data_IF_602844720592
#
_entry.id   IF_602844720592
#
_cell.length_a   1.000
_cell.length_b   1.000
_cell.length_c   1.000
_cell.angle_alpha   90.00
_cell.angle_beta   90.00
_cell.angle_gamma   90.00
#
_symmetry.space_group_name_H-M   'P 1'
#
loop_
_entity.id
_entity.type
_entity.pdbx_description
1 polymer ?
#
# COMPACT_ATOMS: atom_id res chain seq x y z
N UNK A 1 -2.84 12.99 -37.18
CA UNK A 1 -3.79 13.77 -37.69
C UNK A 1 -4.66 14.43 -36.22
N UNK A 2 -4.10 15.54 -35.82
CA UNK A 2 -4.74 16.40 -34.85
C UNK A 2 -6.48 16.53 -34.76
N UNK A 3 -7.35 16.40 -34.31
CA UNK A 3 -8.40 17.05 -34.43
C UNK A 3 -9.00 18.07 -34.72
N UNK A 4 -9.41 18.82 -35.32
CA UNK A 4 -9.67 20.39 -35.54
C UNK A 4 -10.57 20.89 -34.49
N UNK A 5 -11.42 20.03 -34.28
CA UNK A 5 -12.74 20.39 -33.69
C UNK A 5 -12.78 20.23 -32.30
N UNK A 6 -12.11 19.40 -31.44
CA UNK A 6 -11.79 19.18 -30.33
C UNK A 6 -10.23 18.55 -30.04
N UNK A 7 -9.92 19.15 -28.45
CA UNK A 7 -8.31 18.59 -27.97
C UNK A 7 -8.82 17.91 -27.05
N UNK A 8 -8.59 16.88 -26.73
CA UNK A 8 -8.57 15.88 -25.58
C UNK A 8 -7.09 15.85 -25.36
N UNK A 9 -6.49 16.03 -23.91
CA UNK A 9 -5.12 15.54 -23.23
C UNK A 9 -5.28 14.68 -22.14
N UNK A 10 -4.88 13.73 -21.37
CA UNK A 10 -5.01 12.90 -20.36
C UNK A 10 -3.64 13.26 -19.59
N UNK A 11 -3.51 13.50 -18.39
CA UNK A 11 -2.36 12.95 -17.46
C UNK A 11 -1.32 14.47 -18.15
N UNK A 12 -1.79 15.14 -19.05
CA UNK A 12 -0.98 16.35 -19.60
C UNK A 12 -0.76 17.80 -18.89
N UNK A 13 0.16 17.84 -18.21
CA UNK A 13 0.88 19.76 -18.03
C UNK A 13 0.13 20.66 -19.15
N UNK A 14 -0.56 21.79 -18.67
CA UNK A 14 -0.98 22.65 -19.49
C UNK A 14 -0.02 23.86 -19.41
N UNK A 15 0.60 24.11 -20.81
CA UNK A 15 1.98 25.25 -20.61
C UNK A 15 0.81 26.60 -20.04
N UNK A 16 1.19 27.59 -18.88
CA UNK A 16 0.89 28.67 -18.84
C UNK A 16 1.44 29.60 -18.35
N UNK A 17 1.13 31.14 -18.76
CA UNK A 17 2.00 32.17 -18.32
C UNK A 17 2.26 31.76 -16.96
N UNK A 18 1.36 32.28 -16.27
CA UNK A 18 1.74 31.38 -14.49
C UNK A 18 1.90 30.74 -14.40
N UNK A 19 2.65 30.37 -13.44
CA UNK A 19 3.63 29.75 -12.72
C UNK A 19 2.27 29.03 -11.67
N UNK A 20 1.70 28.26 -12.11
CA UNK A 20 0.67 27.64 -11.07
C UNK A 20 0.49 26.34 -10.53
N UNK A 21 0.60 25.88 -9.41
CA UNK A 21 0.50 24.81 -8.68
C UNK A 21 0.13 23.46 -9.45
N UNK A 22 -0.78 23.77 -9.30
CA UNK A 22 -2.04 22.84 -10.18
C UNK A 22 -2.30 23.13 -12.13
N UNK A 23 -1.68 22.43 -12.68
CA UNK A 23 -1.34 22.41 -14.23
C UNK A 23 -1.85 21.37 -15.01
N UNK A 24 -1.75 19.96 -14.29
CA UNK A 24 -2.11 18.87 -14.82
C UNK A 24 -3.07 18.78 -14.56
N UNK A 25 -4.33 18.54 -15.61
CA UNK A 25 -5.61 17.50 -14.61
C UNK A 25 -5.46 16.36 -15.29
N UNK A 26 -6.17 15.43 -14.79
CA UNK A 26 -6.51 14.01 -15.20
C UNK A 26 -6.87 14.34 -16.53
N UNK A 27 -8.03 15.08 -16.60
CA UNK A 27 -8.60 14.55 -18.11
C UNK A 27 -8.86 16.72 -18.31
N UNK A 28 -8.04 16.78 -19.81
CA UNK A 28 -8.61 18.11 -20.16
C UNK A 28 -9.33 18.02 -21.71
N UNK A 29 -10.41 18.73 -21.66
CA UNK A 29 -11.27 18.65 -22.83
C UNK A 29 -11.43 19.67 -23.40
N UNK A 30 -11.18 20.55 -24.54
CA UNK A 30 -11.34 21.40 -24.90
C UNK A 30 -11.98 21.29 -26.58
N UNK A 31 -13.39 21.79 -26.34
CA UNK A 31 -14.38 21.65 -27.57
C UNK A 31 -14.52 22.92 -28.45
N UNK A 32 -13.46 22.90 -29.43
CA UNK A 32 -13.04 24.10 -29.93
C UNK A 32 -14.45 25.19 -30.94
N UNK A 33 -15.36 24.16 -30.88
CA UNK A 33 -16.59 24.83 -31.88
C UNK A 33 -17.25 25.07 -30.70
N UNK A 34 -17.63 24.82 -29.32
CA UNK A 34 -18.24 25.43 -28.34
C UNK A 34 -17.60 26.59 -27.50
N UNK A 35 -16.29 26.75 -27.80
CA UNK A 35 -15.29 27.15 -27.11
C UNK A 35 -15.59 27.22 -25.58
N UNK A 36 -15.94 25.98 -25.13
CA UNK A 36 -15.98 25.18 -24.00
C UNK A 36 -14.81 24.30 -23.49
N UNK A 37 -13.92 24.44 -22.33
CA UNK A 37 -13.05 23.64 -21.63
C UNK A 37 -13.78 22.91 -20.93
N UNK A 38 -13.40 21.79 -20.61
CA UNK A 38 -13.51 20.62 -19.09
C UNK A 38 -12.38 20.23 -18.79
N UNK A 39 -12.35 20.66 -17.45
CA UNK A 39 -11.21 19.89 -16.54
C UNK A 39 -11.65 18.89 -15.56
N UNK A 40 -11.61 17.98 -15.72
CA UNK A 40 -11.76 16.29 -15.13
C UNK A 40 -10.97 16.61 -14.11
N UNK A 41 -11.95 15.68 -12.76
CA UNK A 41 -10.27 15.47 -11.82
C UNK A 41 -11.46 14.21 -11.85
N UNK A 42 -10.70 13.30 -11.34
CA UNK A 42 -11.29 12.13 -10.87
C UNK A 42 -10.74 11.74 -9.55
N UNK A 43 -11.50 11.09 -8.45
CA UNK A 43 -11.25 10.58 -7.29
C UNK A 43 -11.64 9.51 -7.12
N UNK A 44 -10.98 8.48 -6.38
CA UNK A 44 -11.39 7.58 -5.30
C UNK A 44 -11.52 7.53 -4.01
N UNK A 45 -12.54 7.59 -3.25
CA UNK A 45 -12.14 7.90 -1.60
C UNK A 45 -13.17 7.33 -0.39
N UNK A 46 -13.14 7.40 0.67
CA UNK A 46 -14.28 6.71 1.85
C UNK A 46 -15.17 7.69 1.63
N UNK A 47 -16.39 6.71 2.27
CA UNK A 47 -17.44 7.42 2.58
C UNK A 47 -17.97 8.33 3.55
N UNK A 48 -16.91 8.58 4.46
CA UNK A 48 -16.97 9.66 5.32
C UNK A 48 -16.28 10.87 4.48
N UNK A 49 -15.15 10.79 3.73
CA UNK A 49 -14.78 12.05 2.94
C UNK A 49 -15.43 12.11 1.90
N UNK A 50 -16.48 12.06 1.16
CA UNK A 50 -17.33 12.07 -0.24
C UNK A 50 -17.27 13.53 -0.37
N UNK A 51 -18.09 13.87 0.41
CA UNK A 51 -17.94 15.28 0.64
C UNK A 51 -17.31 16.29 0.78
N UNK A 52 -15.94 16.20 1.46
CA UNK A 52 -14.88 17.30 1.38
C UNK A 52 -14.28 16.98 0.45
N UNK A 53 -13.91 15.81 -0.18
CA UNK A 53 -12.97 15.23 -1.37
C UNK A 53 -13.64 16.04 -2.91
N UNK A 54 -15.31 16.08 -3.12
CA UNK A 54 -15.68 16.40 -4.03
C UNK A 54 -15.28 17.85 -3.99
N UNK A 55 -15.38 18.70 -2.85
CA UNK A 55 -15.36 20.31 -2.52
C UNK A 55 -13.77 20.37 -2.98
N UNK A 56 -12.82 20.20 -2.78
CA UNK A 56 -11.22 19.57 -3.00
C UNK A 56 -10.96 19.74 -4.27
N UNK A 57 -11.49 18.83 -4.89
CA UNK A 57 -11.48 18.27 -5.98
C UNK A 57 -12.13 19.63 -7.09
N UNK A 58 -13.01 20.51 -6.92
CA UNK A 58 -13.92 21.40 -7.21
C UNK A 58 -13.09 22.98 -7.67
N UNK A 59 -12.42 22.59 -6.70
CA UNK A 59 -11.78 23.85 -6.39
C UNK A 59 -10.19 24.19 -6.35
N UNK A 60 -9.67 22.76 -6.52
CA UNK A 60 -8.38 22.35 -7.20
C UNK A 60 -7.90 23.51 -8.44
N UNK A 61 -8.61 23.68 -9.51
CA UNK A 61 -8.47 24.64 -10.61
C UNK A 61 -8.95 25.93 -10.89
N UNK A 62 -9.45 26.20 -9.19
CA UNK A 62 -9.78 27.53 -9.85
C UNK A 62 -8.73 28.60 -10.77
N UNK A 63 -7.75 28.77 -10.05
CA UNK A 63 -6.66 29.70 -10.66
C UNK A 63 -6.42 29.31 -12.61
N UNK A 64 -6.19 28.03 -12.36
CA UNK A 64 -5.84 27.56 -14.13
C UNK A 64 -6.96 27.80 -14.83
N UNK A 65 -8.45 27.68 -14.11
CA UNK A 65 -9.40 27.87 -15.07
C UNK A 65 -9.69 29.70 -15.31
N UNK A 66 -9.20 30.37 -14.38
CA UNK A 66 -9.35 32.00 -14.72
C UNK A 66 -7.93 32.23 -15.80
N UNK A 67 -6.89 31.37 -15.73
CA UNK A 67 -6.20 31.71 -16.84
C UNK A 67 -6.18 31.37 -18.70
N UNK A 68 -6.67 29.96 -18.47
CA UNK A 68 -7.16 29.23 -19.37
C UNK A 68 -8.89 30.24 -20.28
N UNK A 69 -9.42 30.76 -19.03
CA UNK A 69 -10.31 31.63 -20.15
C UNK A 69 -10.24 32.91 -20.46
N UNK A 70 -8.71 33.52 -19.64
CA UNK A 70 -7.83 34.67 -20.07
C UNK A 70 -6.76 34.12 -21.92
N UNK A 71 -6.88 32.89 -21.66
CA UNK A 71 -6.06 32.64 -22.92
C UNK A 71 -6.54 32.19 -24.45
N UNK A 72 -7.71 31.59 -23.67
CA UNK A 72 -8.45 30.86 -25.04
C UNK A 72 -10.12 31.50 -25.21
N UNK A 73 -10.03 32.63 -24.37
CA UNK A 73 -11.07 33.28 -24.48
C UNK A 73 -12.38 32.44 -24.33
N UNK A 74 -12.00 31.08 -23.38
CA UNK A 74 -13.17 30.04 -23.35
C UNK A 74 -14.07 29.62 -22.13
N UNK A 75 -15.16 29.68 -22.49
CA UNK A 75 -15.61 29.24 -20.82
C UNK A 75 -14.86 27.97 -20.02
N UNK A 76 -14.86 27.96 -19.11
CA UNK A 76 -14.17 26.74 -18.44
C UNK A 76 -15.19 26.23 -17.14
N UNK A 77 -15.50 24.91 -17.19
CA UNK A 77 -15.43 23.78 -16.22
C UNK A 77 -14.80 23.40 -15.51
N UNK A 78 -15.04 23.36 -14.67
CA UNK A 78 -14.58 22.43 -13.51
C UNK A 78 -15.60 21.18 -13.16
N UNK A 79 -14.79 19.67 -13.40
CA UNK A 79 -16.01 18.48 -13.01
C UNK A 79 -15.17 17.50 -11.91
N UNK A 80 -15.52 17.65 -10.86
CA UNK A 80 -15.17 16.79 -9.72
C UNK A 80 -15.87 14.75 -10.20
N UNK A 81 -15.45 14.38 -10.44
CA UNK A 81 -15.79 12.72 -10.68
C UNK A 81 -15.63 11.85 -9.53
N UNK A 82 -16.05 11.74 -8.05
CA UNK A 82 -15.49 11.25 -7.27
C UNK A 82 -16.27 9.68 -7.14
N UNK A 83 -15.93 8.70 -6.70
CA UNK A 83 -16.58 7.59 -6.56
C UNK A 83 -16.19 6.99 -5.12
N UNK A 84 -16.58 6.39 -4.53
CA UNK A 84 -16.20 5.36 -2.94
C UNK A 84 -15.18 4.31 -3.69
N UNK A 85 -14.83 3.27 -3.03
CA UNK A 85 -14.10 2.12 -3.12
C UNK A 85 -15.20 0.92 -3.09
N UNK A 86 -16.29 1.61 -2.85
CA UNK A 86 -17.55 0.35 -2.51
C UNK A 86 -18.61 0.53 -3.78
N UNK A 87 -18.31 1.49 -4.49
CA UNK A 87 -19.14 1.80 -5.78
C UNK A 87 -20.33 3.32 -5.01
N UNK A 88 -20.19 3.59 -4.13
CA UNK A 88 -21.15 4.21 -3.54
C UNK A 88 -20.50 6.07 -4.16
N UNK A 89 -21.64 7.04 -4.82
CA UNK A 89 -21.57 8.07 -5.71
C UNK A 89 -22.43 9.14 -4.73
N UNK A 90 -21.88 10.49 -4.58
CA UNK A 90 -22.87 11.80 -4.51
C UNK A 90 -23.87 11.60 -5.31
N UNK A 91 -25.06 12.55 -4.81
CA UNK A 91 -26.38 12.97 -5.28
C UNK A 91 -25.78 13.82 -6.65
N UNK A 92 -24.52 14.61 -6.36
CA UNK A 92 -24.10 15.72 -7.47
C UNK A 92 -23.54 15.16 -8.59
N UNK A 93 -22.75 13.96 -8.56
CA UNK A 93 -22.45 12.95 -9.25
C UNK A 93 -23.25 12.93 -10.73
N UNK A 94 -24.84 12.03 -10.48
CA UNK A 94 -25.74 11.96 -11.57
C UNK A 94 -25.89 13.97 -11.81
N UNK A 95 -25.42 15.08 -11.98
CA UNK A 95 -25.75 15.90 -12.57
C UNK A 95 -24.70 16.02 -13.43
N UNK A 96 -23.12 16.06 -12.72
CA UNK A 96 -21.60 16.33 -13.60
C UNK A 96 -21.83 14.94 -14.66
N UNK A 97 -22.53 13.84 -14.53
CA UNK A 97 -22.62 12.59 -15.65
C UNK A 97 -23.74 13.29 -16.63
N UNK A 98 -24.77 13.66 -16.71
CA UNK A 98 -25.46 14.30 -17.58
C UNK A 98 -24.98 15.56 -18.36
N UNK A 99 -24.37 16.58 -17.16
CA UNK A 99 -23.58 17.54 -18.14
C UNK A 99 -22.57 17.09 -18.46
N UNK A 100 -22.02 15.83 -18.70
CA UNK A 100 -21.24 15.33 -19.86
C UNK A 100 -21.43 14.42 -20.91
N UNK A 101 -23.32 14.03 -20.94
CA UNK A 101 -23.37 13.52 -22.04
C UNK A 101 -23.40 11.90 -21.38
N UNK A 102 -22.80 11.57 -20.38
CA UNK A 102 -22.56 10.21 -20.35
C UNK A 102 -23.74 9.30 -19.89
N UNK A 103 -23.97 8.51 -20.65
CA UNK A 103 -25.10 7.01 -20.58
C UNK A 103 -24.96 6.53 -19.29
N UNK A 104 -26.11 5.88 -18.83
CA UNK A 104 -26.64 5.30 -17.78
C UNK A 104 -25.52 4.15 -17.67
N UNK A 105 -25.57 3.34 -18.94
CA UNK A 105 -25.11 1.90 -18.90
C UNK A 105 -23.13 2.13 -18.40
N UNK A 106 -22.71 3.27 -19.19
CA UNK A 106 -21.16 3.69 -19.06
C UNK A 106 -21.14 4.46 -17.08
N UNK A 107 -21.97 4.56 -16.72
CA UNK A 107 -21.76 5.27 -15.20
C UNK A 107 -21.35 4.13 -14.87
N UNK A 108 -22.47 2.99 -14.92
CA UNK A 108 -22.37 1.32 -14.26
C UNK A 108 -21.07 0.55 -14.46
N UNK A 109 -20.76 0.98 -15.56
CA UNK A 109 -19.32 0.38 -16.34
C UNK A 109 -18.32 0.94 -14.98
N UNK A 110 -18.19 2.41 -15.52
CA UNK A 110 -17.35 3.45 -14.05
C UNK A 110 -17.26 2.68 -12.95
N UNK A 111 -18.25 2.37 -11.72
CA UNK A 111 -18.65 1.93 -10.77
C UNK A 111 -18.18 0.79 -10.75
N UNK A 112 -18.39 -0.29 -11.40
CA UNK A 112 -17.89 -1.64 -11.87
C UNK A 112 -16.25 -2.38 -11.90
N UNK A 113 -15.81 -0.57 -12.68
CA UNK A 113 -14.21 -1.20 -12.45
C UNK A 113 -13.99 -0.55 -11.54
N UNK A 114 -14.68 0.63 -10.47
CA UNK A 114 -13.87 0.75 -9.15
C UNK A 114 -14.00 -0.15 -8.52
N UNK A 115 -14.88 -1.00 -8.17
CA UNK A 115 -15.08 -2.28 -7.07
C UNK A 115 -14.51 -2.85 -7.41
N UNK A 116 -14.15 -3.91 -8.74
CA UNK A 116 -13.05 -4.62 -9.29
C UNK A 116 -11.97 -4.00 -8.97
N UNK A 117 -11.53 -2.81 -9.32
CA UNK A 117 -10.18 -2.64 -9.01
C UNK A 117 -10.06 -2.55 -7.09
N UNK A 118 -10.90 -2.20 -6.71
CA UNK A 118 -10.85 -2.22 -4.75
C UNK A 118 -10.48 -3.99 -4.33
N UNK A 119 -11.68 -5.09 -5.46
CA UNK A 119 -11.42 -6.45 -4.72
C UNK A 119 -10.15 -6.45 -5.04
N UNK A 120 -9.43 -6.18 -6.72
CA UNK A 120 -8.25 -6.96 -7.08
C UNK A 120 -7.11 -6.46 -6.52
N UNK A 121 -7.11 -5.40 -5.20
CA UNK A 121 -5.99 -5.12 -4.36
C UNK A 121 -5.77 -5.37 -3.60
N UNK A 122 -7.37 -5.71 -2.52
CA UNK A 122 -7.48 -6.62 -1.62
C UNK A 122 -6.91 -8.13 -1.58
N UNK A 123 -6.90 -8.72 -2.95
CA UNK A 123 -6.46 -10.04 -3.62
C UNK A 123 -5.29 -9.85 -3.25
N UNK A 124 -4.81 -8.82 -4.27
CA UNK A 124 -2.93 -8.72 -4.26
C UNK A 124 -2.16 -8.77 -2.66
N UNK A 125 -2.46 -7.71 -2.15
CA UNK A 125 -2.22 -7.63 -0.35
C UNK A 125 -2.78 -8.99 0.56
N UNK A 126 -3.50 -10.03 0.23
CA UNK A 126 -3.76 -10.74 0.79
C UNK A 126 -2.73 -12.13 0.26
N UNK A 127 -2.71 -12.05 -1.17
CA UNK A 127 -1.30 -13.38 -1.73
C UNK A 127 -0.14 -12.27 -1.31
N UNK A 128 0.16 -11.38 -1.05
CA UNK A 128 1.44 -11.33 -0.36
C UNK A 128 1.56 -11.46 1.04
N UNK A 129 0.68 -10.91 2.38
CA UNK A 129 0.74 -11.22 3.03
C UNK A 129 0.39 -12.60 3.69
N UNK A 130 -0.25 -13.59 2.62
CA UNK A 130 -0.05 -15.25 2.78
C UNK A 130 0.77 -15.79 2.26
N UNK A 131 1.85 -14.90 1.22
CA UNK A 131 3.09 -16.25 0.65
C UNK A 131 4.30 -14.99 2.54
N UNK A 132 4.17 -14.03 3.27
CA UNK A 132 5.22 -13.80 4.00
C UNK A 132 5.09 -14.53 5.36
N UNK A 133 3.21 -14.84 5.43
CA UNK A 133 3.01 -16.05 6.59
C UNK A 133 3.50 -17.28 6.16
N UNK A 134 3.72 -17.47 4.80
CA UNK A 134 4.19 -18.75 4.24
C UNK A 134 5.09 -19.20 4.69
N UNK A 135 5.90 -18.12 4.25
CA UNK A 135 8.33 -18.00 3.98
C UNK A 135 8.16 -18.00 6.08
N UNK A 136 7.80 -17.62 6.46
CA UNK A 136 7.89 -17.03 7.84
C UNK A 136 7.47 -18.51 8.58
N UNK A 137 6.60 -18.89 8.18
CA UNK A 137 6.69 -20.78 8.68
C UNK A 137 6.88 -21.00 8.39
N UNK A 138 7.45 -21.61 7.11
CA UNK A 138 8.50 -22.14 6.61
C UNK A 138 9.57 -22.17 6.90
N UNK A 139 10.55 -20.87 7.48
CA UNK A 139 11.34 -20.86 7.75
C UNK A 139 11.42 -20.77 9.06
N UNK A 140 10.77 -20.96 10.09
CA UNK A 140 10.15 -21.42 11.76
C UNK A 140 10.40 -22.88 11.54
N UNK A 141 9.79 -23.75 10.62
CA UNK A 141 9.59 -25.23 10.43
C UNK A 141 11.00 -25.30 9.71
N UNK A 142 11.73 -25.09 8.76
CA UNK A 142 12.78 -25.07 8.81
C UNK A 142 14.33 -25.49 9.97
N UNK A 143 13.95 -24.24 10.79
CA UNK A 143 15.08 -24.36 11.84
C UNK A 143 14.46 -25.30 13.22
N UNK A 144 13.08 -25.53 13.19
CA UNK A 144 12.92 -26.60 13.81
C UNK A 144 13.47 -27.81 13.83
N UNK A 145 13.44 -28.15 12.00
CA UNK A 145 14.21 -29.26 11.35
C UNK A 145 15.62 -29.06 11.53
N UNK A 146 16.32 -28.13 11.27
CA UNK A 146 17.88 -28.33 11.79
C UNK A 146 17.95 -28.32 13.15
N UNK A 147 17.05 -28.18 14.21
CA UNK A 147 17.50 -28.43 15.49
C UNK A 147 17.32 -29.62 16.19
N UNK A 148 15.93 -30.73 15.48
CA UNK A 148 15.79 -31.85 15.25
C UNK A 148 17.36 -32.75 14.76
N UNK A 149 17.51 -32.22 13.70
CA UNK A 149 18.19 -33.08 12.82
C UNK A 149 20.05 -33.25 13.61
N UNK A 150 20.09 -31.77 13.82
CA UNK A 150 21.30 -31.47 15.03
C UNK A 150 21.54 -32.58 16.11
N UNK A 151 20.15 -32.57 16.59
CA UNK A 151 20.10 -33.53 17.74
C UNK A 151 19.81 -34.84 17.91
N UNK A 152 19.51 -35.20 16.44
CA UNK A 152 19.40 -36.80 16.46
C UNK A 152 21.20 -36.95 15.73
N UNK A 153 21.55 -36.07 15.06
CA UNK A 153 23.20 -36.13 14.99
C UNK A 153 23.98 -36.19 16.32
N UNK A 154 23.78 -35.35 17.40
CA UNK A 154 24.38 -35.32 18.67
C UNK A 154 24.17 -36.25 19.58
N UNK A 155 23.30 -37.46 19.18
CA UNK A 155 22.92 -38.52 20.01
C UNK A 155 23.26 -40.16 19.38
N UNK A 156 23.50 -39.80 17.74
CA UNK A 156 24.42 -40.53 17.28
C UNK A 156 25.44 -40.54 17.74
N UNK A 157 26.51 -39.40 17.81
CA UNK A 157 28.21 -39.38 17.85
C UNK A 157 28.35 -39.50 19.47
N UNK A 158 27.40 -40.69 20.55
CA UNK A 158 27.88 -40.85 21.07
C UNK A 158 27.80 -42.69 21.30
N UNK A 159 29.09 -42.91 20.64
CA UNK A 159 29.41 -44.64 21.24
C UNK A 159 30.09 -44.51 22.00
N UNK A 160 30.23 -45.61 23.23
CA UNK A 160 31.01 -45.76 24.02
C UNK A 160 32.22 -46.26 23.35
N UNK A 161 33.41 -45.85 23.94
CA UNK A 161 34.50 -46.41 23.79
C UNK A 161 35.04 -47.52 25.25
N UNK A 162 35.14 -48.89 24.99
CA UNK A 162 35.62 -49.30 26.16
C UNK A 162 37.38 -49.15 25.95
N UNK A 163 37.92 -49.28 26.72
CA UNK A 163 39.08 -49.79 27.46
C UNK A 163 40.13 -48.65 28.24
N UNK A 164 40.35 -49.46 29.51
CA UNK A 164 41.34 -48.88 30.46
C UNK A 164 42.81 -49.52 30.11
N UNK A 165 43.73 -49.10 30.86
CA UNK A 165 44.10 -47.97 31.73
C UNK A 165 45.68 -47.62 31.38
N UNK A 166 46.60 -46.66 32.31
CA UNK A 166 47.69 -46.58 32.62
C UNK A 166 48.41 -45.19 31.94
N UNK A 167 48.67 -44.28 33.23
CA UNK A 167 50.20 -43.88 33.93
C UNK A 167 50.99 -42.43 33.16
N UNK A 168 51.87 -42.06 33.69
CA UNK A 168 52.15 -41.48 35.60
C UNK A 168 51.85 -40.32 35.50
N UNK A 169 51.57 -39.90 36.46
CA UNK A 169 52.53 -38.88 37.31
C UNK A 169 53.16 -37.64 37.04
N UNK A 170 52.58 -36.34 37.52
CA UNK A 170 53.79 -35.37 38.50
C UNK A 170 52.84 -34.40 39.61
N UNK A 171 53.57 -34.59 40.53
CA UNK A 171 53.44 -33.60 42.12
C UNK A 171 54.02 -32.87 41.89
N UNK A 172 53.38 -31.73 43.18
CA UNK A 172 53.74 -30.85 43.84
C UNK A 172 52.87 -30.40 45.14
N UNK A 173 52.93 -30.48 46.19
CA UNK A 173 53.00 -29.73 47.16
C UNK A 173 51.78 -29.18 47.42
N UNK A 174 51.66 -29.45 49.08
CA UNK A 174 51.24 -28.05 49.99
C UNK A 174 50.10 -28.95 50.74
N UNK A 175 49.79 -29.48 51.50
CA UNK A 175 49.17 -29.54 52.95
C UNK A 175 49.07 -28.08 53.29
N UNK A 176 47.77 -27.90 54.26
CA UNK A 176 47.27 -28.22 55.43
C UNK A 176 45.91 -28.38 56.19
N UNK A 177 45.89 -29.16 57.09
CA UNK A 177 44.71 -29.64 57.61
C UNK A 177 44.25 -28.90 58.85
N UNK A 178 42.58 -29.53 58.93
CA UNK A 178 42.33 -29.43 59.94
C UNK A 178 40.89 -28.36 60.22
N UNK A 179 39.91 -28.64 60.37
CA UNK A 179 38.77 -29.43 61.48
C UNK A 179 37.63 -30.08 61.40
N UNK A 180 36.61 -30.90 61.54
CA UNK A 180 36.23 -30.74 62.39
C UNK A 180 34.50 -30.68 62.55
N UNK A 181 33.85 -31.29 62.00
CA UNK A 181 32.08 -31.79 63.00
C UNK A 181 31.78 -30.44 63.21
N UNK A 182 30.03 -29.93 62.63
CA UNK A 182 29.17 -30.07 63.95
C UNK A 182 27.77 -29.76 63.33
N UNK A 183 27.08 -30.75 63.25
CA UNK A 183 25.68 -30.74 62.46
C UNK A 183 24.93 -29.89 63.46
N UNK A 184 23.78 -28.90 63.20
CA UNK A 184 22.56 -29.58 64.20
C UNK A 184 21.59 -28.85 63.04
N UNK A 185 20.64 -29.14 63.02
CA UNK A 185 19.10 -29.10 62.44
C UNK A 185 18.24 -28.13 63.57
N UNK A 186 17.04 -27.55 62.79
CA UNK A 186 15.82 -27.36 63.20
C UNK A 186 15.61 -25.84 63.81
N UNK A 187 14.71 -25.72 62.69
CA UNK A 187 12.71 -24.95 62.84
C UNK A 187 12.39 -24.40 64.09
N UNK A 188 12.05 -23.22 63.12
CA UNK A 188 10.58 -22.75 63.15
C UNK A 188 10.26 -22.06 62.24
#
# INVERSE_FOLDING_TARGET
MCNTLAEIRVDTTIPTELKIQYNKPDIFFYDKRENLIWLIEVGVTSIDNLKSVEVEKLHKYDILASELQLIHKAKVKIVPIVITWDGIVSTIYRKYMELLGIEERVRSYIQTVTLKATLDSMFVEYKHGFSEILDSANSVNRDWRKYNFSMKISKSLKRPRDCTPQEEIEDHGGEDQSGVMGTREAKI
#
